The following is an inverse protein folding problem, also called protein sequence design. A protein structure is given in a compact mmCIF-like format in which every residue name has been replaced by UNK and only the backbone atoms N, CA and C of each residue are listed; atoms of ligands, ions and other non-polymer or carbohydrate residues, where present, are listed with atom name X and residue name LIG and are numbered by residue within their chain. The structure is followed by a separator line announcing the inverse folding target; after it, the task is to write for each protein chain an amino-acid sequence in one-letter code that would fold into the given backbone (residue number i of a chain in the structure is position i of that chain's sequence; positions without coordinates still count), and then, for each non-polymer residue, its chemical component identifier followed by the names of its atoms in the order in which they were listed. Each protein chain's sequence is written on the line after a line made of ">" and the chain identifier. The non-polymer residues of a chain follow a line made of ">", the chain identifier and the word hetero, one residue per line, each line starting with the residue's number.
data_IF_608004237640
#
_entry.id   IF_608004237640
#
_cell.length_a   1.000
_cell.length_b   1.000
_cell.length_c   1.000
_cell.angle_alpha   90.00
_cell.angle_beta   90.00
_cell.angle_gamma   90.00
#
_symmetry.space_group_name_H-M   'P 1'
#
loop_
_entity.id
_entity.type
_entity.pdbx_description
1 polymer ?
#
# COMPACT_ATOMS: atom_id res chain seq x y z
N UNK A 1 -5.40 2.28 -34.94
CA UNK A 1 -4.82 0.82 -33.80
C UNK A 1 -4.14 1.86 -32.80
N UNK A 2 -2.94 1.84 -32.53
CA UNK A 2 -2.80 2.62 -30.97
C UNK A 2 -3.68 3.45 -30.11
N UNK A 3 -4.94 3.80 -30.28
CA UNK A 3 -5.66 4.29 -29.10
C UNK A 3 -6.33 2.84 -27.99
N UNK A 4 -6.57 1.80 -28.77
CA UNK A 4 -6.85 0.87 -27.94
C UNK A 4 -6.48 -0.30 -27.12
N UNK A 5 -4.59 -0.30 -28.14
CA UNK A 5 -3.84 -1.02 -27.01
C UNK A 5 -3.43 -0.16 -25.91
N UNK A 6 -3.46 1.22 -25.80
CA UNK A 6 -3.34 2.29 -24.59
C UNK A 6 -4.52 1.78 -23.48
N UNK A 7 -5.43 1.38 -24.13
CA UNK A 7 -6.46 1.39 -22.91
C UNK A 7 -6.61 -0.43 -22.70
N UNK A 8 -6.33 -1.53 -22.82
CA UNK A 8 -5.50 -2.51 -22.20
C UNK A 8 -4.15 -2.48 -20.82
N UNK A 9 -3.19 -1.63 -21.20
CA UNK A 9 -2.32 -1.40 -20.24
C UNK A 9 -2.97 -1.40 -18.68
N UNK A 10 -2.61 -2.08 -17.67
CA UNK A 10 -2.90 -1.58 -16.59
C UNK A 10 -2.10 0.07 -16.19
N UNK A 11 -2.81 0.40 -15.64
CA UNK A 11 -2.26 2.02 -15.36
C UNK A 11 -1.44 2.14 -14.85
N UNK A 12 0.10 3.08 -15.03
CA UNK A 12 0.98 2.57 -13.93
C UNK A 12 1.04 3.52 -12.50
N UNK A 13 -0.31 3.61 -12.66
CA UNK A 13 -0.52 4.82 -11.41
C UNK A 13 -1.07 3.39 -10.18
N UNK A 14 -1.80 2.64 -11.24
CA UNK A 14 -2.28 1.35 -10.02
C UNK A 14 -1.04 0.64 -9.97
N UNK A 15 0.08 0.36 -10.89
CA UNK A 15 1.35 -0.77 -10.39
C UNK A 15 2.17 -0.30 -9.89
N UNK A 16 2.01 1.71 -9.53
CA UNK A 16 3.13 2.33 -8.73
C UNK A 16 2.22 2.09 -6.68
N UNK A 17 0.64 1.69 -7.06
CA UNK A 17 0.41 1.59 -5.53
C UNK A 17 0.42 0.25 -5.07
N UNK A 18 0.28 -0.81 -6.08
CA UNK A 18 1.11 -1.81 -5.33
C UNK A 18 1.93 -2.25 -5.08
N UNK A 19 3.00 -1.48 -5.60
CA UNK A 19 4.56 -1.77 -5.29
C UNK A 19 4.33 -0.73 -3.72
N UNK A 20 4.38 0.44 -3.72
CA UNK A 20 4.04 0.87 -2.23
C UNK A 20 3.68 -0.19 -1.52
N UNK A 21 2.24 -0.48 -1.63
CA UNK A 21 1.83 -1.59 -0.57
C UNK A 21 2.29 -2.68 -0.27
N UNK A 22 3.26 -3.45 -1.21
CA UNK A 22 3.73 -4.46 -1.12
C UNK A 22 5.21 -4.17 -0.14
N UNK A 23 5.61 -2.57 -0.44
CA UNK A 23 7.14 -2.27 0.65
C UNK A 23 6.79 -2.00 1.71
N UNK A 24 5.45 -1.36 1.65
CA UNK A 24 4.62 -0.97 3.27
C UNK A 24 4.61 -2.21 4.10
N UNK A 25 4.01 -2.48 3.63
CA UNK A 25 3.85 -4.36 4.10
C UNK A 25 5.33 -5.25 4.21
N UNK A 26 6.39 -5.47 3.83
CA UNK A 26 7.29 -5.21 3.95
C UNK A 26 8.07 -5.00 5.19
N UNK A 27 8.05 -3.05 4.88
CA UNK A 27 8.77 -2.57 6.32
C UNK A 27 8.11 -2.83 7.50
N UNK A 28 6.73 -3.04 7.52
CA UNK A 28 5.56 -3.01 8.64
C UNK A 28 6.07 -4.42 9.15
N UNK A 29 5.58 -5.40 8.39
CA UNK A 29 6.20 -6.97 9.27
C UNK A 29 8.04 -7.08 9.85
N UNK A 30 8.50 -5.80 8.58
CA UNK A 30 10.50 -5.72 9.53
C UNK A 30 10.52 -5.03 10.87
N UNK A 31 9.38 -4.04 11.08
CA UNK A 31 9.06 -3.48 12.39
C UNK A 31 8.17 -4.45 13.19
N UNK A 32 7.72 -4.97 13.05
CA UNK A 32 7.34 -6.22 14.32
C UNK A 32 8.14 -6.75 14.00
N UNK A 33 8.82 -7.36 13.51
CA UNK A 33 9.38 -8.20 13.75
C UNK A 33 11.12 -8.23 14.58
N UNK A 34 11.13 -6.48 14.60
CA UNK A 34 11.93 -5.70 15.69
C UNK A 34 11.67 -5.40 16.88
N UNK A 35 10.38 -6.28 17.27
CA UNK A 35 9.21 -5.90 18.34
C UNK A 35 8.92 -4.40 18.63
N UNK A 36 8.59 -3.98 17.36
CA UNK A 36 7.64 -2.65 17.17
C UNK A 36 6.23 -3.15 17.28
N UNK A 37 5.16 -2.15 17.58
CA UNK A 37 3.55 -2.29 18.08
C UNK A 37 3.43 -2.18 16.86
N UNK A 38 1.66 -2.94 16.26
CA UNK A 38 1.33 -1.85 14.96
C UNK A 38 0.26 -0.91 15.89
N UNK A 39 0.05 0.31 15.04
CA UNK A 39 -0.75 1.02 16.36
C UNK A 39 -2.21 1.31 15.47
N UNK A 40 -2.68 1.01 14.12
CA UNK A 40 -3.97 0.42 13.69
C UNK A 40 -4.60 -0.25 14.76
N UNK A 41 -5.66 0.07 15.47
CA UNK A 41 -6.45 -1.00 16.40
C UNK A 41 -6.84 -2.42 15.37
N UNK A 42 -7.43 -2.03 14.79
CA UNK A 42 -7.79 -3.08 13.73
C UNK A 42 -6.54 -3.89 13.21
N UNK A 43 -5.62 -3.91 13.07
CA UNK A 43 -4.56 -4.76 12.37
C UNK A 43 -3.79 -5.13 13.15
N UNK A 44 -4.00 -4.33 14.55
CA UNK A 44 -3.02 -4.88 15.53
C UNK A 44 -4.09 -5.90 16.38
N UNK A 45 -5.17 -6.17 16.18
CA UNK A 45 -5.77 -7.29 16.32
C UNK A 45 -5.85 -8.50 15.63
N UNK A 46 -5.86 -7.87 14.32
CA UNK A 46 -5.34 -9.09 13.37
C UNK A 46 -4.49 -9.89 13.82
N UNK A 47 -2.87 -9.25 13.97
CA UNK A 47 -2.12 -9.56 13.79
C UNK A 47 -2.57 -10.19 15.57
N UNK A 48 -2.62 -10.14 16.33
CA UNK A 48 -3.24 -11.60 17.74
C UNK A 48 -3.67 -12.03 17.31
N UNK A 49 -4.43 -12.56 16.40
CA UNK A 49 -5.30 -13.53 15.76
C UNK A 49 -4.16 -13.94 14.75
N UNK A 50 -3.44 -13.84 14.23
CA UNK A 50 -2.38 -14.37 13.33
C UNK A 50 -3.30 -14.11 11.62
N UNK A 51 -3.95 -13.30 11.57
CA UNK A 51 -4.72 -12.66 10.27
C UNK A 51 -4.35 -11.56 9.17
N UNK A 52 -3.01 -10.92 10.18
CA UNK A 52 -2.36 -9.41 9.53
C UNK A 52 -1.72 -9.95 8.73
N UNK A 53 -1.20 -10.84 8.02
CA UNK A 53 -0.85 -10.17 6.69
C UNK A 53 -1.66 -10.61 5.37
N UNK A 54 -2.76 -11.99 5.81
CA UNK A 54 -3.92 -12.13 4.82
C UNK A 54 -4.87 -10.78 4.51
N UNK A 55 -4.78 -10.41 5.83
CA UNK A 55 -5.47 -9.12 5.67
C UNK A 55 -5.15 -7.81 5.19
N UNK A 56 -3.45 -7.13 5.46
CA UNK A 56 -3.24 -6.48 4.58
C UNK A 56 -2.82 -6.30 3.06
N UNK A 57 -2.57 -7.60 3.02
CA UNK A 57 -2.66 -8.09 1.19
C UNK A 57 -3.85 -7.88 0.79
N UNK A 58 -4.79 -8.18 1.41
CA UNK A 58 -6.64 -8.69 0.71
C UNK A 58 -6.69 -7.02 0.69
N UNK A 59 -6.64 -5.79 1.95
CA UNK A 59 -6.60 -4.67 1.37
C UNK A 59 -6.03 -3.98 0.13
N UNK A 60 -4.65 -4.09 -0.34
CA UNK A 60 -4.04 -4.26 -1.30
C UNK A 60 -4.62 -4.13 -2.32
N UNK A 61 -5.20 -5.30 -2.27
CA UNK A 61 -5.80 -6.00 -3.68
C UNK A 61 -7.02 -5.51 -3.83
N UNK A 62 -8.15 -5.25 -2.57
CA UNK A 62 -9.26 -4.65 -2.43
C UNK A 62 -9.21 -2.95 -3.40
N UNK A 63 -7.97 -2.32 -2.75
CA UNK A 63 -8.02 -1.56 -3.38
C UNK A 63 -7.37 -0.90 -5.22
N UNK A 64 -6.67 -1.96 -5.24
CA UNK A 64 -5.75 -2.01 -6.99
C UNK A 64 -7.42 -2.66 -7.46
N UNK A 65 -8.13 -3.54 -7.29
CA UNK A 65 -9.47 -3.68 -8.01
C UNK A 65 -9.98 -2.79 -8.01
N UNK A 66 -10.49 -1.81 -6.90
CA UNK A 66 -11.58 -1.08 -7.13
C UNK A 66 -10.80 0.26 -8.25
N UNK A 67 -9.87 0.60 -7.72
CA UNK A 67 -8.84 1.60 -9.06
C UNK A 67 -9.45 1.00 -10.04
N UNK A 68 -8.89 -0.36 -10.40
CA UNK A 68 -9.03 -0.93 -12.06
C UNK A 68 -10.70 -1.15 -12.40
N UNK A 69 -11.43 -1.11 -11.51
CA UNK A 69 -12.80 -1.41 -11.73
C UNK A 69 -13.60 0.45 -12.16
N UNK A 70 -12.99 1.37 -11.68
CA UNK A 70 -13.52 2.54 -12.01
C UNK A 70 -12.07 3.57 -12.29
N UNK A 71 -11.18 2.99 -12.64
CA UNK A 71 -9.97 3.57 -13.48
C UNK A 71 -10.86 4.59 -15.15
N UNK A 72 -11.49 3.66 -15.88
CA UNK A 72 -11.98 3.68 -17.31
C UNK A 72 -13.52 4.45 -17.09
N UNK A 73 -13.84 4.42 -15.66
CA UNK A 73 -15.17 5.14 -15.94
C UNK A 73 -15.24 6.64 -14.98
N UNK A 74 -14.55 7.22 -14.79
CA UNK A 74 -14.15 8.52 -14.12
C UNK A 74 -12.93 9.18 -13.88
N UNK A 75 -12.78 10.07 -14.25
CA UNK A 75 -11.86 10.91 -14.29
C UNK A 75 -11.64 11.66 -13.28
N UNK A 76 -12.43 11.50 -12.14
CA UNK A 76 -12.00 11.49 -10.91
C UNK A 76 -11.80 10.88 -9.92
N UNK A 77 -11.99 9.18 -10.02
CA UNK A 77 -11.11 7.95 -10.00
C UNK A 77 -9.46 8.24 -10.12
N UNK A 78 -9.28 8.60 -11.34
CA UNK A 78 -7.61 8.65 -11.75
C UNK A 78 -7.05 9.68 -11.00
N UNK A 79 -7.75 11.48 -10.78
CA UNK A 79 -7.16 12.24 -9.82
C UNK A 79 -7.01 11.39 -8.32
N UNK A 80 -8.23 10.77 -7.68
CA UNK A 80 -8.35 9.76 -6.42
C UNK A 80 -6.68 9.30 -6.43
N UNK A 81 -6.85 8.49 -7.69
CA UNK A 81 -5.55 7.37 -7.58
C UNK A 81 -4.42 7.91 -7.44
N UNK A 82 -3.83 9.19 -8.21
CA UNK A 82 -2.68 9.82 -7.84
C UNK A 82 -3.04 10.38 -6.49
N UNK A 83 -4.10 10.87 -5.76
CA UNK A 83 -3.52 11.40 -4.45
C UNK A 83 -3.10 10.03 -3.56
N UNK A 84 -4.11 9.01 -3.35
CA UNK A 84 -3.98 7.65 -2.85
C UNK A 84 -2.57 7.27 -2.95
N UNK A 85 -1.74 7.29 -3.90
CA UNK A 85 -0.20 6.98 -4.24
C UNK A 85 0.89 8.13 -3.29
N UNK A 86 0.19 9.24 -3.32
CA UNK A 86 0.82 10.29 -2.63
C UNK A 86 0.85 10.28 -1.24
N UNK A 87 -0.33 9.55 -0.82
CA UNK A 87 -0.54 9.20 0.70
C UNK A 87 0.08 7.94 0.88
N UNK A 88 0.33 6.97 0.30
CA UNK A 88 0.73 5.56 0.25
C UNK A 88 2.38 5.89 0.60
N UNK A 89 2.98 6.96 -0.28
CA UNK A 89 4.26 6.91 -0.18
C UNK A 89 4.23 7.79 1.03
N UNK A 90 4.05 8.49 1.43
CA UNK A 90 3.88 9.18 2.87
C UNK A 90 4.18 8.67 4.05
N UNK A 91 3.02 7.00 3.68
CA UNK A 91 2.94 5.92 5.16
C UNK A 91 4.34 5.14 4.81
N UNK A 92 4.70 4.94 3.24
CA UNK A 92 5.61 4.14 3.34
C UNK A 92 7.17 4.86 4.08
N UNK A 93 7.50 6.16 3.76
CA UNK A 93 8.12 6.88 4.52
C UNK A 93 8.16 6.84 6.05
N UNK A 94 7.20 7.12 6.41
CA UNK A 94 6.95 6.80 7.94
C UNK A 94 7.33 5.34 8.27
N UNK A 95 6.83 4.34 7.51
CA UNK A 95 6.86 2.84 7.90
C UNK A 95 8.70 2.63 7.93
N UNK A 96 9.00 3.28 7.06
CA UNK A 96 10.67 2.84 6.50
C UNK A 96 11.63 3.98 7.96
N UNK A 97 11.17 5.33 8.57
CA UNK A 97 11.64 5.67 9.52
C UNK A 97 11.31 4.94 10.78
N UNK A 98 10.23 4.25 10.78
CA UNK A 98 9.57 3.83 12.04
C UNK A 98 10.87 2.27 12.43
N UNK A 99 11.07 1.72 11.02
CA UNK A 99 11.95 0.46 10.92
C UNK A 99 14.00 1.36 11.10
N UNK A 100 13.74 2.10 10.58
CA UNK A 100 15.28 3.04 10.26
C UNK A 100 15.98 3.43 11.71
N UNK A 101 14.75 3.61 12.75
CA UNK A 101 14.80 3.79 14.25
C UNK A 101 14.81 2.27 15.34
N UNK A 102 14.16 1.45 14.82
CA UNK A 102 14.11 0.06 15.27
C UNK A 102 15.74 -0.68 15.37
N UNK A 103 16.06 -0.29 14.28
CA UNK A 103 17.18 -0.75 13.75
C UNK A 103 18.75 0.06 14.36
N UNK A 104 18.13 0.94 14.87
CA UNK A 104 19.04 1.87 15.37
C UNK A 104 20.27 2.79 14.14
N UNK A 105 19.54 2.86 13.51
CA UNK A 105 20.35 3.42 12.07
C UNK A 105 20.17 5.66 11.88
N UNK A 106 18.87 5.58 12.98
CA UNK A 106 19.06 6.72 13.18
C UNK A 106 18.35 6.83 14.76
N UNK A 107 19.60 7.80 15.50
CA UNK A 107 19.81 8.00 16.63
C UNK A 107 18.03 9.08 16.98
#
# INVERSE_FOLDING_TARGET
>A
MRKIEAERAVPGAIVLYAALGLADFGFTLATIHAGGRELNPFLAWALGVGLFEYLKLALTLLVCAVMLFLWPRSSAARRVTHVANVLMGILLLYHILLWARAMHLLN
#
